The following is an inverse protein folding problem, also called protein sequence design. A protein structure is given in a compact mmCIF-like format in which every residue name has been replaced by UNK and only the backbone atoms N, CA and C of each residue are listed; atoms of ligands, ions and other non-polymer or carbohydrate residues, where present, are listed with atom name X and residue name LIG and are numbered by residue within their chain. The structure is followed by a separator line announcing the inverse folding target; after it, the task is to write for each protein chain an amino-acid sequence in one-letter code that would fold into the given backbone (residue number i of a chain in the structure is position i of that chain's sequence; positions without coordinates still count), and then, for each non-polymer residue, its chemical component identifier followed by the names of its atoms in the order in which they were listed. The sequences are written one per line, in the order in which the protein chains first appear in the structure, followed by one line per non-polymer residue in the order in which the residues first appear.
data_IF_367922452876
#
_entry.id   IF_367922452876
#
_cell.length_a   1.000
_cell.length_b   1.000
_cell.length_c   1.000
_cell.angle_alpha   90.00
_cell.angle_beta   90.00
_cell.angle_gamma   90.00
#
_symmetry.space_group_name_H-M   'P 1'
#
loop_
_entity.id
_entity.type
_entity.pdbx_description
1 polymer ?
#
# COMPACT_ATOMS: atom_id res chain seq x y z
N UNK A 1 -5.76 46.34 55.28
CA UNK A 1 -6.94 45.25 54.72
C UNK A 1 -5.94 45.20 53.17
N UNK A 2 -6.15 43.98 52.60
CA UNK A 2 -4.71 43.20 52.64
C UNK A 2 -4.36 43.12 50.86
N UNK A 3 -3.55 42.61 50.87
CA UNK A 3 -2.20 41.96 49.96
C UNK A 3 -2.86 40.67 49.01
N UNK A 4 -2.82 40.70 47.73
CA UNK A 4 -2.26 39.37 47.65
C UNK A 4 -2.41 39.59 45.67
N UNK A 5 -1.35 39.25 44.85
CA UNK A 5 -1.13 39.10 43.49
C UNK A 5 -1.11 37.97 43.03
N UNK A 6 -2.22 38.17 41.68
CA UNK A 6 -2.26 36.57 40.32
C UNK A 6 -1.50 36.48 39.55
N UNK A 7 -0.38 35.82 39.58
CA UNK A 7 0.05 35.31 38.54
C UNK A 7 -0.18 35.11 36.84
N UNK A 8 0.73 35.25 36.02
CA UNK A 8 0.35 34.53 34.40
C UNK A 8 0.56 33.39 34.71
N UNK A 9 -0.22 32.69 34.49
CA UNK A 9 -0.55 31.22 34.12
C UNK A 9 0.04 31.41 32.38
N UNK A 10 0.66 31.30 31.99
CA UNK A 10 1.31 30.82 30.73
C UNK A 10 1.15 29.33 30.54
N UNK A 11 -0.61 28.90 30.19
CA UNK A 11 -0.62 27.28 29.88
C UNK A 11 0.24 27.14 28.43
N UNK A 12 1.08 26.61 28.74
CA UNK A 12 2.27 25.93 27.61
C UNK A 12 1.83 24.68 27.74
N UNK A 13 0.86 24.57 26.37
CA UNK A 13 0.15 23.24 25.86
C UNK A 13 1.34 22.82 24.90
N UNK A 14 2.59 22.20 26.04
CA UNK A 14 3.68 21.06 25.54
C UNK A 14 2.79 20.42 24.52
N UNK A 15 2.58 20.49 22.94
CA UNK A 15 2.10 19.17 22.14
C UNK A 15 3.82 18.74 22.64
N UNK A 16 3.70 17.41 23.26
CA UNK A 16 4.56 16.32 22.56
C UNK A 16 3.84 16.51 21.35
N UNK A 17 5.77 16.66 20.52
CA UNK A 17 5.76 16.16 19.13
C UNK A 17 5.56 14.66 19.10
N UNK A 18 4.55 13.62 19.14
CA UNK A 18 4.18 12.62 18.48
C UNK A 18 5.48 11.84 17.47
N UNK A 19 6.49 11.71 17.52
CA UNK A 19 7.06 11.28 16.27
C UNK A 19 5.95 10.43 15.46
N UNK A 20 5.74 11.05 14.38
CA UNK A 20 5.00 10.11 13.29
C UNK A 20 5.39 8.38 13.18
N UNK A 21 4.75 7.93 13.57
CA UNK A 21 4.70 6.13 13.33
C UNK A 21 4.55 5.66 12.14
N UNK A 22 5.68 4.89 11.99
CA UNK A 22 6.07 4.35 10.57
C UNK A 22 5.87 3.06 10.15
N UNK A 23 4.80 2.73 9.67
CA UNK A 23 4.31 1.37 8.68
C UNK A 23 4.87 0.96 7.30
N UNK A 24 5.83 -0.30 7.09
CA UNK A 24 6.28 -0.18 5.81
C UNK A 24 5.25 -1.17 4.86
N UNK A 25 4.47 -1.03 4.08
CA UNK A 25 3.25 -1.40 3.40
C UNK A 25 3.85 -2.10 2.13
N UNK A 26 3.66 -3.49 2.02
CA UNK A 26 4.09 -4.10 0.92
C UNK A 26 3.21 -4.80 0.59
N UNK A 27 3.20 -4.61 -0.90
CA UNK A 27 1.88 -4.89 -1.72
C UNK A 27 2.15 -5.25 -3.08
N UNK A 28 1.02 -5.56 -4.13
CA UNK A 28 1.42 -6.54 -5.40
C UNK A 28 -0.05 -5.41 -5.95
N UNK A 29 0.16 -4.69 -7.24
CA UNK A 29 -0.97 -4.54 -7.66
C UNK A 29 -1.92 -5.40 -8.14
N UNK A 30 -2.08 -6.48 -8.28
CA UNK A 30 -2.89 -7.69 -8.36
C UNK A 30 -3.35 -8.34 -7.34
N UNK A 31 -3.21 -7.84 -6.33
CA UNK A 31 -3.68 -8.15 -4.94
C UNK A 31 -5.21 -7.82 -4.65
N UNK A 32 -6.26 -8.24 -4.77
CA UNK A 32 -7.59 -7.47 -4.39
C UNK A 32 -7.60 -7.62 -2.89
N UNK A 33 -7.13 -7.60 -2.03
CA UNK A 33 -7.37 -7.54 -0.86
C UNK A 33 -6.15 -6.42 -0.35
N UNK A 34 -5.21 -6.18 -0.91
CA UNK A 34 -4.53 -4.81 -1.09
C UNK A 34 -5.43 -3.75 -0.81
N UNK A 35 -6.46 -4.37 -2.48
CA UNK A 35 -7.52 -3.17 -3.08
C UNK A 35 -8.25 -2.99 -2.03
N UNK A 36 -9.02 -4.06 -1.34
CA UNK A 36 -9.90 -3.98 -0.27
C UNK A 36 -9.19 -2.73 1.18
N UNK A 37 -8.59 -2.88 1.41
CA UNK A 37 -8.19 -2.17 2.36
C UNK A 37 -6.79 -1.01 2.34
N UNK A 38 -7.24 -0.67 1.22
CA UNK A 38 -6.65 0.36 0.36
C UNK A 38 -7.20 1.66 1.26
N UNK A 39 -7.96 2.07 1.43
CA UNK A 39 -8.83 3.33 1.92
C UNK A 39 -8.57 3.00 3.29
N UNK A 40 -8.39 1.65 4.04
CA UNK A 40 -8.27 1.78 5.64
C UNK A 40 -5.82 2.41 5.84
N UNK A 41 -5.61 2.20 4.80
CA UNK A 41 -4.15 2.45 4.60
C UNK A 41 -4.60 4.12 4.52
N UNK A 42 -4.95 4.49 3.38
CA UNK A 42 -4.93 5.67 3.22
C UNK A 42 -5.69 6.87 4.66
N UNK A 43 -6.69 6.30 4.99
CA UNK A 43 -7.30 6.93 6.18
C UNK A 43 -6.31 7.14 7.46
N UNK A 44 -5.83 5.92 7.72
CA UNK A 44 -4.52 5.95 8.79
C UNK A 44 -3.85 7.19 8.67
N UNK A 45 -3.15 7.51 7.03
CA UNK A 45 -1.85 8.14 7.04
C UNK A 45 -2.28 9.02 7.00
N UNK A 46 -3.91 9.45 6.79
CA UNK A 46 -4.16 11.43 6.70
C UNK A 46 -4.73 11.52 8.05
N UNK A 47 -5.07 10.54 9.02
CA UNK A 47 -5.03 11.21 10.79
C UNK A 47 -3.84 11.61 11.35
N UNK A 48 -2.71 11.84 10.39
CA UNK A 48 -1.31 12.07 10.90
C UNK A 48 -0.56 11.52 11.92
N UNK A 49 -1.32 10.10 12.35
CA UNK A 49 -0.90 9.63 13.26
C UNK A 49 0.73 8.48 12.65
N UNK A 50 0.86 8.19 11.82
CA UNK A 50 1.09 7.17 11.34
C UNK A 50 1.62 7.86 9.76
N UNK A 51 3.06 7.12 9.17
CA UNK A 51 3.12 7.24 7.93
C UNK A 51 3.21 5.42 7.73
N UNK A 52 2.68 5.32 6.05
CA UNK A 52 2.97 4.72 5.70
C UNK A 52 4.41 4.56 4.42
N UNK A 53 5.34 3.65 4.60
CA UNK A 53 6.13 3.79 3.43
C UNK A 53 5.68 2.28 2.47
N UNK A 54 5.53 2.79 0.85
CA UNK A 54 4.47 1.92 0.66
C UNK A 54 5.42 1.19 -0.52
N UNK A 55 5.34 -0.07 -0.35
CA UNK A 55 6.78 -0.77 -1.87
C UNK A 55 5.74 -1.57 -2.18
N UNK A 56 5.87 -1.71 -3.34
CA UNK A 56 5.29 -2.72 -4.71
C UNK A 56 6.37 -3.31 -4.70
N UNK A 57 5.83 -4.44 -4.46
CA UNK A 57 6.89 -6.22 -4.96
C UNK A 57 6.08 -7.13 -5.79
N UNK A 58 6.45 -7.83 -5.95
CA UNK A 58 5.69 -8.89 -7.42
C UNK A 58 5.48 -10.47 -6.11
N UNK A 59 4.61 -10.43 -6.19
CA UNK A 59 3.97 -12.01 -5.52
C UNK A 59 4.66 -13.20 -6.15
N UNK A 60 4.98 -12.91 -7.39
CA UNK A 60 5.42 -13.81 -7.95
C UNK A 60 6.92 -14.64 -7.79
N UNK A 61 7.53 -13.22 -7.29
CA UNK A 61 8.89 -13.47 -6.85
C UNK A 61 9.02 -14.09 -5.25
N UNK A 62 8.04 -13.40 -4.64
CA UNK A 62 7.96 -13.85 -2.99
C UNK A 62 7.34 -15.83 -2.49
N UNK A 63 6.88 -16.05 -4.08
CA UNK A 63 6.21 -17.47 -3.93
C UNK A 63 7.45 -18.22 -4.25
N UNK A 64 8.05 -17.66 -5.57
CA UNK A 64 8.96 -18.60 -5.84
C UNK A 64 9.95 -18.68 -4.85
N UNK A 65 10.35 -17.59 -4.20
CA UNK A 65 11.34 -17.78 -3.27
C UNK A 65 11.23 -19.49 -2.38
N UNK A 66 9.83 -18.29 -1.77
CA UNK A 66 9.43 -19.70 -0.57
C UNK A 66 8.86 -20.97 -0.90
N UNK A 67 9.00 -21.14 -2.38
CA UNK A 67 8.26 -22.50 -2.34
C UNK A 67 6.67 -22.39 -2.44
N UNK A 68 6.39 -21.79 -2.33
CA UNK A 68 4.61 -21.64 -2.51
C UNK A 68 3.89 -21.28 -3.78
N UNK A 69 2.69 -22.33 -3.58
CA UNK A 69 1.88 -21.99 -4.69
C UNK A 69 1.26 -20.90 -5.13
N UNK A 70 0.32 -20.29 -6.06
CA UNK A 70 -0.61 -19.60 -6.02
C UNK A 70 -1.74 -20.04 -5.35
N UNK A 71 -2.70 -19.58 -4.52
CA UNK A 71 -3.92 -19.86 -3.83
C UNK A 71 -4.90 -20.31 -4.38
N UNK A 72 -4.92 -19.77 -5.94
CA UNK A 72 -6.14 -19.93 -6.85
C UNK A 72 -5.65 -20.52 -8.60
N UNK A 73 -4.94 -21.20 -7.96
CA UNK A 73 -4.04 -22.48 -8.90
C UNK A 73 -4.81 -23.80 -9.32
N UNK A 74 -5.62 -24.04 -8.53
CA UNK A 74 -6.88 -25.08 -8.48
C UNK A 74 -6.97 -25.81 -7.02
N UNK A 75 -8.57 -26.23 -7.10
CA UNK A 75 -9.05 -27.18 -5.52
C UNK A 75 -9.95 -25.97 -5.05
N UNK A 76 -10.46 -26.92 -3.44
CA UNK A 76 -11.40 -25.82 -2.94
C UNK A 76 -11.22 -24.88 -2.33
N UNK A 77 -10.00 -24.14 -2.40
CA UNK A 77 -9.85 -22.88 -2.30
C UNK A 77 -9.86 -21.82 -3.30
N UNK A 78 -9.83 -22.72 -4.28
CA UNK A 78 -9.77 -21.14 -5.25
C UNK A 78 -11.32 -20.71 -5.34
N UNK A 79 -12.64 -21.76 -5.10
CA UNK A 79 -13.88 -21.46 -5.67
C UNK A 79 -14.11 -20.40 -3.87
N UNK A 80 -13.95 -20.22 -3.33
CA UNK A 80 -13.58 -19.71 -1.79
C UNK A 80 -13.38 -18.46 -1.90
N UNK A 81 -11.69 -18.16 -2.52
CA UNK A 81 -11.15 -17.34 -2.31
C UNK A 81 -11.98 -16.33 -3.72
N UNK A 82 -12.09 -16.86 -4.18
CA UNK A 82 -13.78 -15.89 -6.09
C UNK A 82 -14.66 -15.46 -5.03
N UNK A 83 -15.14 -16.32 -4.16
CA UNK A 83 -15.97 -15.44 -3.21
C UNK A 83 -15.81 -14.59 -2.27
N UNK A 84 -14.52 -14.97 -1.70
CA UNK A 84 -13.70 -14.16 -0.17
C UNK A 84 -13.74 -12.64 -0.94
N UNK A 85 -13.26 -12.07 -2.78
CA UNK A 85 -12.33 -11.26 -2.72
C UNK A 85 -14.28 -10.46 -3.02
N UNK A 86 -14.78 -10.77 -3.30
CA UNK A 86 -16.06 -10.08 -3.63
C UNK A 86 -16.76 -9.65 -2.29
N UNK A 87 -16.81 -10.97 -1.43
CA UNK A 87 -17.40 -10.40 -0.16
C UNK A 87 -16.50 -9.28 1.23
N UNK A 88 -15.25 -9.46 0.48
CA UNK A 88 -14.40 -8.52 1.24
C UNK A 88 -14.56 -7.22 0.70
N UNK A 89 -14.52 -6.88 -0.56
CA UNK A 89 -14.73 -5.85 -1.37
C UNK A 89 -15.94 -4.77 -0.54
N UNK A 90 -16.72 -5.90 -0.73
CA UNK A 90 -18.41 -5.00 -0.15
C UNK A 90 -18.09 -4.93 1.25
N UNK A 91 -17.30 -5.76 2.14
CA UNK A 91 -17.47 -5.36 3.67
C UNK A 91 -16.65 -4.34 3.74
N UNK A 92 -15.41 -3.91 3.03
CA UNK A 92 -14.68 -2.43 3.08
C UNK A 92 -15.50 -1.40 2.04
N UNK A 93 -16.14 -1.90 1.66
CA UNK A 93 -17.65 -0.94 0.55
C UNK A 93 -16.88 -0.22 -0.42
N UNK A 94 -15.93 -1.15 -0.92
CA UNK A 94 -14.91 -0.23 -2.14
C UNK A 94 -15.83 -1.24 -3.56
N UNK A 95 -15.78 -0.56 -4.58
CA UNK A 95 -16.07 -0.97 -6.16
C UNK A 95 -15.31 -2.54 -6.67
N UNK A 96 -15.67 -3.52 -6.80
CA UNK A 96 -15.36 -4.80 -7.17
C UNK A 96 -16.12 -5.49 -8.94
N UNK A 97 -14.88 -5.50 -9.62
CA UNK A 97 -14.86 -5.93 -10.73
C UNK A 97 -13.80 -7.14 -11.07
N UNK A 98 -14.19 -8.14 -11.29
CA UNK A 98 -13.14 -9.26 -11.25
C UNK A 98 -12.41 -9.17 -12.55
N UNK A 99 -11.50 -8.86 -12.51
CA UNK A 99 -10.81 -8.27 -13.61
C UNK A 99 -10.06 -9.88 -14.50
N UNK A 100 -10.77 -9.29 -15.88
CA UNK A 100 -10.40 -10.39 -16.94
C UNK A 100 -8.68 -10.75 -17.15
N UNK A 101 -8.02 -9.79 -16.60
CA UNK A 101 -6.32 -9.62 -16.40
C UNK A 101 -6.15 -10.50 -15.19
N UNK A 102 -6.71 -10.91 -14.25
CA UNK A 102 -6.55 -11.53 -13.30
C UNK A 102 -5.51 -12.40 -13.28
N UNK A 103 -3.95 -12.56 -12.37
CA UNK A 103 -2.99 -13.42 -12.44
C UNK A 103 -1.89 -12.93 -13.60
N UNK A 104 -1.92 -12.06 -14.46
CA UNK A 104 -0.78 -10.88 -15.30
C UNK A 104 -0.28 -10.45 -14.11
N UNK A 105 1.00 -9.93 -14.67
CA UNK A 105 2.11 -9.33 -13.92
C UNK A 105 1.87 -8.49 -13.68
N UNK A 106 1.93 -7.70 -12.89
CA UNK A 106 1.87 -6.19 -12.63
C UNK A 106 3.24 -5.53 -12.87
N UNK A 107 4.18 -5.95 -12.96
CA UNK A 107 5.37 -5.30 -12.74
C UNK A 107 5.78 -3.88 -13.43
N UNK A 108 5.01 -3.70 -14.31
CA UNK A 108 4.88 -2.20 -15.17
C UNK A 108 4.37 -1.55 -14.69
N UNK A 109 3.31 -1.28 -13.22
CA UNK A 109 2.58 -0.81 -12.82
C UNK A 109 3.77 -0.41 -11.51
N UNK A 110 4.50 -1.62 -11.06
CA UNK A 110 5.38 -1.27 -9.81
C UNK A 110 6.95 -0.74 -10.36
N UNK A 111 7.02 -0.45 -11.13
CA UNK A 111 8.00 0.08 -12.17
C UNK A 111 7.66 1.57 -12.66
N UNK A 112 6.52 1.83 -12.72
CA UNK A 112 6.24 3.15 -13.11
C UNK A 112 6.03 3.78 -12.12
N UNK A 113 5.32 3.29 -10.92
CA UNK A 113 5.25 3.91 -9.18
C UNK A 113 6.57 3.89 -8.66
N UNK A 114 7.93 3.21 -8.38
CA UNK A 114 9.00 3.46 -8.27
C UNK A 114 10.17 4.90 -9.30
N UNK A 115 9.48 4.72 -10.61
CA UNK A 115 10.05 5.95 -11.32
C UNK A 115 9.05 7.01 -11.16
N UNK A 116 7.95 7.28 -10.68
CA UNK A 116 7.51 8.25 -9.90
C UNK A 116 7.76 9.17 -9.33
N UNK A 117 8.05 7.97 -7.64
CA UNK A 117 8.61 8.15 -6.63
C UNK A 117 10.06 8.96 -7.10
N UNK A 118 10.80 8.35 -7.76
CA UNK A 118 11.87 9.64 -8.17
C UNK A 118 12.09 10.59 -8.70
N UNK A 119 11.61 10.64 -9.69
CA UNK A 119 10.63 12.25 -10.33
C UNK A 119 9.78 13.02 -9.73
N UNK A 120 9.11 12.78 -9.46
CA UNK A 120 7.72 13.21 -9.02
C UNK A 120 6.90 12.45 -7.03
N UNK A 121 8.02 12.84 -6.32
CA UNK A 121 8.22 12.40 -4.62
C UNK A 121 6.48 12.87 -4.10
N UNK A 122 6.24 11.76 -3.89
CA UNK A 122 4.80 12.26 -3.58
C UNK A 122 3.43 12.13 -4.22
N UNK A 123 3.76 11.64 -5.85
CA UNK A 123 2.52 11.66 -6.30
C UNK A 123 2.68 10.33 -6.85
N UNK A 124 3.67 8.85 -6.46
CA UNK A 124 2.95 7.62 -6.38
C UNK A 124 2.13 6.60 -5.96
N UNK A 125 2.00 7.47 -4.76
CA UNK A 125 0.67 7.20 -4.05
C UNK A 125 -0.52 7.40 -4.91
N UNK A 126 -0.57 8.46 -5.01
CA UNK A 126 -1.99 8.66 -5.75
C UNK A 126 -1.79 8.05 -7.42
N UNK A 127 -0.67 7.89 -7.88
CA UNK A 127 -0.77 7.02 -9.12
C UNK A 127 -1.41 4.96 -8.58
N UNK A 128 -0.94 5.15 -7.31
CA UNK A 128 -1.00 3.37 -6.80
C UNK A 128 -2.57 3.49 -6.82
N UNK A 129 -3.24 4.30 -6.13
CA UNK A 129 -4.80 4.17 -5.50
C UNK A 129 -5.32 4.39 -7.00
N UNK A 130 -4.64 4.91 -8.05
CA UNK A 130 -5.06 4.81 -9.57
C UNK A 130 -5.41 3.87 -10.22
N UNK A 131 -4.06 3.00 -10.03
CA UNK A 131 -4.17 1.97 -10.95
C UNK A 131 -4.23 0.67 -10.12
N UNK A 132 -4.89 1.09 -8.59
CA UNK A 132 -5.79 -0.06 -8.17
C UNK A 132 -7.14 0.20 -8.40
N UNK A 133 -7.91 1.38 -8.60
CA UNK A 133 -9.29 1.49 -9.14
C UNK A 133 -9.28 1.35 -10.33
N UNK A 134 -8.58 1.58 -11.58
CA UNK A 134 -8.63 1.00 -12.70
C UNK A 134 -8.45 -0.37 -12.54
N UNK A 135 -7.77 -1.03 -12.32
CA UNK A 135 -7.66 -2.49 -12.20
C UNK A 135 -9.09 -3.56 -11.67
N UNK A 136 -9.33 -2.98 -10.45
CA UNK A 136 -10.26 -3.85 -9.52
C UNK A 136 -12.10 -2.90 -9.48
N UNK A 137 -11.60 -1.52 -9.88
CA UNK A 137 -13.30 -0.98 -9.82
C UNK A 137 -13.57 -0.91 -11.07
N UNK A 138 -13.00 -0.55 -12.04
CA UNK A 138 -12.81 -0.65 -13.82
C UNK A 138 -12.57 -1.35 -14.66
N UNK A 139 -12.03 -2.68 -14.25
CA UNK A 139 -11.57 -4.03 -15.08
C UNK A 139 -10.32 -3.82 -15.81
N UNK A 140 -9.66 -2.59 -15.79
CA UNK A 140 -8.87 -2.61 -16.76
C UNK A 140 -7.43 -3.27 -16.77
N UNK A 141 -7.37 -3.38 -17.69
CA UNK A 141 -5.61 -4.22 -17.85
C UNK A 141 -4.23 -3.43 -17.57
N UNK A 142 -4.31 -3.39 -16.29
CA UNK A 142 -2.70 -2.55 -15.88
C UNK A 142 -1.59 -3.22 -15.70
N UNK A 143 -1.58 -4.57 -17.32
CA UNK A 143 -0.04 -5.11 -17.36
C UNK A 143 -0.13 -4.55 -19.06
N UNK A 144 -1.10 -3.54 -19.48
CA UNK A 144 -1.05 -2.89 -20.51
C UNK A 144 -0.27 -1.34 -20.35
N UNK A 145 0.79 -1.22 -20.75
CA UNK A 145 1.32 0.61 -20.85
C UNK A 145 0.56 1.22 -21.00
N UNK A 146 0.11 1.15 -22.09
CA UNK A 146 -1.01 2.34 -23.00
C UNK A 146 -1.78 3.18 -21.39
N UNK A 147 -3.01 2.24 -21.10
CA UNK A 147 -3.52 1.90 -19.94
C UNK A 147 -2.73 2.48 -18.71
N UNK A 148 -1.62 2.77 -17.95
CA UNK A 148 -0.91 2.99 -17.13
C UNK A 148 -0.35 4.30 -17.93
N UNK A 149 -0.27 5.01 -18.89
CA UNK A 149 0.25 6.15 -19.67
C UNK A 149 -1.21 7.03 -19.31
N UNK A 150 -1.55 6.49 -19.51
CA UNK A 150 -3.31 7.41 -19.66
C UNK A 150 -3.81 7.77 -17.76
N UNK A 151 -3.61 6.96 -17.15
CA UNK A 151 -3.56 7.26 -15.68
C UNK A 151 -2.56 8.52 -15.21
N UNK A 152 -1.65 8.29 -16.03
CA UNK A 152 -0.68 9.34 -15.88
C UNK A 152 -1.11 10.86 -15.82
N UNK A 153 -1.90 11.13 -16.93
CA UNK A 153 -2.59 12.57 -17.34
C UNK A 153 -2.89 13.17 -15.97
N UNK A 154 -3.55 12.39 -15.36
CA UNK A 154 -4.25 12.89 -13.93
C UNK A 154 -3.08 13.55 -13.08
N UNK A 155 -2.02 13.09 -13.28
CA UNK A 155 -0.80 13.31 -12.20
C UNK A 155 0.21 14.19 -13.19
N UNK A 156 -0.39 14.95 -14.06
CA UNK A 156 0.25 15.62 -14.82
C UNK A 156 1.70 15.55 -15.58
N UNK A 157 1.78 13.83 -15.16
CA UNK A 157 2.90 13.34 -16.31
C UNK A 157 2.45 13.01 -17.24
N UNK A 158 2.94 13.39 -18.14
CA UNK A 158 2.73 14.05 -19.78
C UNK A 158 3.60 12.09 -20.03
N UNK A 159 2.70 11.68 -21.46
CA UNK A 159 2.76 10.48 -22.00
C UNK A 159 3.97 9.67 -22.21
N UNK A 160 5.09 10.72 -22.92
CA UNK A 160 6.63 10.69 -23.18
C UNK A 160 7.27 10.50 -21.69
N UNK A 161 7.09 11.16 -20.96
CA UNK A 161 7.56 11.07 -19.69
C UNK A 161 7.21 9.89 -18.52
N UNK A 162 6.04 9.39 -18.73
CA UNK A 162 6.01 8.36 -18.17
C UNK A 162 6.12 6.85 -19.36
N UNK A 163 6.45 6.66 -20.58
CA UNK A 163 7.02 5.95 -21.10
C UNK A 163 8.47 5.87 -20.89
N UNK A 164 9.56 7.09 -20.63
CA UNK A 164 10.50 6.86 -20.60
C UNK A 164 10.77 5.82 -19.14
N UNK A 165 9.98 6.32 -17.73
CA UNK A 165 9.57 5.77 -16.57
C UNK A 165 9.19 4.84 -16.08
N UNK A 166 8.64 3.96 -17.34
CA UNK A 166 8.62 2.94 -17.27
C UNK A 166 9.53 1.74 -17.73
N UNK A 167 10.36 2.22 -18.64
CA UNK A 167 11.49 1.88 -19.71
C UNK A 167 12.86 2.13 -18.88
N UNK A 168 13.30 3.12 -17.57
CA UNK A 168 14.03 3.33 -17.16
C UNK A 168 14.68 2.48 -16.13
N UNK A 169 16.11 1.82 -16.30
CA UNK A 169 17.18 1.10 -16.00
C UNK A 169 16.51 1.53 -14.07
N UNK A 170 16.84 2.32 -13.37
CA UNK A 170 16.35 2.99 -12.37
C UNK A 170 15.05 2.40 -11.86
N UNK A 171 14.12 2.93 -12.49
CA UNK A 171 12.81 1.98 -11.81
C UNK A 171 12.51 0.23 -11.79
N UNK A 172 13.19 -0.36 -12.96
CA UNK A 172 13.84 -1.73 -12.88
C UNK A 172 14.33 -2.29 -11.28
N UNK A 173 15.88 -1.14 -11.12
CA UNK A 173 16.37 -1.73 -10.15
C UNK A 173 16.01 -1.41 -9.14
N UNK A 174 14.72 -0.44 -8.60
CA UNK A 174 14.37 0.22 -7.56
C UNK A 174 13.30 -1.27 -6.69
N UNK A 175 12.37 -1.72 -8.35
CA UNK A 175 11.42 -2.85 -8.22
C UNK A 175 12.36 -3.95 -7.34
N UNK A 176 13.59 -4.25 -8.17
CA UNK A 176 14.67 -5.39 -7.72
C UNK A 176 14.72 -5.71 -6.31
N UNK A 177 15.26 -4.04 -5.83
CA UNK A 177 15.75 -4.06 -4.55
C UNK A 177 14.64 -4.20 -3.55
N UNK A 178 13.23 -3.92 -3.55
CA UNK A 178 12.33 -3.53 -3.41
C UNK A 178 11.76 -5.13 -3.17
N UNK A 179 11.97 -6.11 -4.08
CA UNK A 179 11.44 -7.50 -3.94
C UNK A 179 12.56 -7.85 -2.91
N UNK A 180 14.02 -8.35 -3.21
CA UNK A 180 14.77 -8.40 -2.65
C UNK A 180 14.96 -8.38 -0.65
N UNK A 181 14.56 -6.92 -0.91
CA UNK A 181 14.37 -6.61 0.56
C UNK A 181 13.16 -7.20 1.65
N UNK A 182 12.10 -7.56 0.63
CA UNK A 182 10.69 -7.75 1.03
C UNK A 182 10.93 -9.45 1.07
N UNK A 183 12.05 -10.42 0.33
CA UNK A 183 12.45 -11.71 0.67
C UNK A 183 13.17 -11.68 2.08
N UNK A 184 14.32 -10.87 2.51
CA UNK A 184 14.79 -10.78 3.33
C UNK A 184 14.73 -10.16 4.95
N UNK A 185 12.81 -9.75 4.39
CA UNK A 185 12.29 -9.40 6.12
C UNK A 185 10.66 -10.06 5.85
N UNK A 186 10.88 -11.72 5.08
CA UNK A 186 10.32 -12.32 5.13
C UNK A 186 8.68 -12.24 4.61
N UNK A 187 8.40 -11.45 3.79
CA UNK A 187 7.48 -11.15 3.35
C UNK A 187 6.88 -11.77 2.28
N UNK A 188 6.27 -12.95 2.87
CA UNK A 188 5.74 -13.93 1.80
C UNK A 188 4.66 -13.93 1.36
N UNK A 189 3.80 -12.84 1.65
CA UNK A 189 1.92 -12.64 0.83
C UNK A 189 2.04 -10.42 0.90
N UNK A 190 0.78 -10.36 0.23
CA UNK A 190 0.56 -9.11 0.22
C UNK A 190 -1.03 -8.97 0.74
N UNK A 191 -1.86 -7.75 0.97
CA UNK A 191 -1.20 -6.69 1.77
C UNK A 191 -0.19 -7.66 3.42
N UNK A 192 0.82 -6.40 3.48
CA UNK A 192 1.26 -7.14 4.08
C UNK A 192 2.28 -5.99 5.19
N UNK A 193 2.13 -5.46 6.31
CA UNK A 193 2.53 -4.62 7.08
C UNK A 193 3.57 -4.62 8.01
N UNK A 194 4.91 -4.01 8.15
CA UNK A 194 5.70 -4.27 9.20
C UNK A 194 5.65 -2.74 10.40
N UNK A 195 5.50 -2.89 11.52
CA UNK A 195 5.95 -1.95 12.64
C UNK A 195 6.30 -2.83 13.03
N UNK A 196 7.78 -1.24 13.81
CA UNK A 196 8.94 -1.83 14.98
C UNK A 196 8.96 -3.16 14.69
N UNK A 197 9.07 -3.55 13.37
CA UNK A 197 9.54 -5.27 13.46
C UNK A 197 8.63 -6.42 13.37
N UNK A 198 7.47 -5.38 13.82
CA UNK A 198 5.90 -6.72 13.90
C UNK A 198 5.31 -6.90 12.89
N UNK A 199 5.09 -8.17 12.40
CA UNK A 199 4.64 -8.34 10.79
C UNK A 199 3.19 -8.58 11.15
N UNK A 200 2.48 -8.03 9.96
CA UNK A 200 0.70 -8.31 10.20
C UNK A 200 0.78 -8.55 8.52
N UNK A 201 0.26 -9.87 7.99
CA UNK A 201 -0.27 -9.90 7.12
C UNK A 201 -1.81 -10.39 6.49
N UNK A 202 -1.79 -9.47 5.68
CA UNK A 202 -3.95 -9.78 5.24
C UNK A 202 -4.43 -8.75 5.68
N UNK A 203 -5.38 -8.34 4.56
CA UNK A 203 -6.23 -7.18 4.98
C UNK A 203 -7.21 -7.49 6.42
N UNK A 204 -7.24 -8.50 6.30
CA UNK A 204 -8.19 -9.10 7.81
C UNK A 204 -7.24 -8.71 8.99
N UNK A 205 -5.84 -8.12 8.86
CA UNK A 205 -4.82 -7.76 9.84
C UNK A 205 -5.46 -6.04 10.44
N UNK A 206 -5.68 -5.39 9.48
CA UNK A 206 -5.63 -4.32 9.57
C UNK A 206 -6.52 -3.67 11.16
N UNK A 207 -7.69 -4.48 11.93
CA UNK A 207 -7.53 -4.19 13.44
C UNK A 207 -6.93 -4.39 14.03
N UNK A 208 -6.07 -5.45 13.92
CA UNK A 208 -5.02 -5.84 14.97
C UNK A 208 -3.95 -4.41 14.90
N UNK A 209 -3.33 -3.86 13.72
CA UNK A 209 -2.66 -3.47 13.04
C UNK A 209 -3.04 -2.11 13.87
N UNK A 210 -4.35 -1.58 13.88
CA UNK A 210 -4.74 0.21 14.49
C UNK A 210 -4.84 -0.12 15.71
N UNK A 211 -5.03 -1.58 16.48
CA UNK A 211 -5.29 -1.66 18.29
C UNK A 211 -3.58 -1.72 18.19
N UNK A 212 -2.66 -2.08 17.16
CA UNK A 212 -1.47 -1.61 18.03
C UNK A 212 -0.85 -0.26 17.74
N UNK A 213 -1.23 0.25 16.97
CA UNK A 213 -0.77 1.45 16.50
C UNK A 213 -0.94 2.37 17.88
N UNK A 214 -2.93 1.71 18.74
CA UNK A 214 -3.19 2.94 19.75
C UNK A 214 -2.65 2.57 20.96
N UNK A 215 -1.75 1.11 21.08
CA UNK A 215 -1.25 1.09 22.25
C UNK A 215 0.19 1.95 22.26
N UNK A 216 0.56 2.50 21.87
CA UNK A 216 1.62 3.43 21.64
C UNK A 216 1.60 5.00 21.34
N UNK A 217 0.24 5.16 21.32
CA UNK A 217 -0.05 6.63 21.27
C UNK A 217 -0.21 6.42 22.91
N UNK A 218 -0.36 5.42 23.68
CA UNK A 218 -0.80 5.34 25.48
C UNK A 218 0.43 5.18 26.30
N UNK A 219 1.31 4.88 25.58
CA UNK A 219 2.70 5.09 26.04
C UNK A 219 2.86 3.61 27.02
N UNK A 220 2.77 2.79 26.56
CA UNK A 220 2.73 1.37 27.16
C UNK A 220 4.22 0.45 26.28
N UNK A 221 5.07 0.38 26.93
CA UNK A 221 6.26 -0.41 26.42
C UNK A 221 5.68 -1.64 25.17
#
# INVERSE_FOLDING_TARGET
MPHWPIRAMACSVFRECTMAKTVDFYFDFGSPYTYCCLNEVIGLGAAHDCTFVWHPILLWTARKHFGMTPPMEDGPKAAYIRKDMERSAAFYGVPFTFPRTFGKSTHIAARLFYGIRQSHPGLETDFAVMAFKAHFASGLDISDAAVLIELCADLNIQAQEAQTLLSAQNSKDSLIRANQRAIELEVWGVPFFIFKGENFFGADRMPQLKWRLAQQQAGNP
#
